data_IF_703798673182
#
_entry.id   IF_703798673182
#
_cell.length_a   1.000
_cell.length_b   1.000
_cell.length_c   1.000
_cell.angle_alpha   90.00
_cell.angle_beta   90.00
_cell.angle_gamma   90.00
#
_symmetry.space_group_name_H-M   'P 1'
#
loop_
_entity.id
_entity.type
_entity.pdbx_description
1 polymer ?
2 non-polymer ?
3 non-polymer ?
4 non-polymer ?
5 water ?
#
# COMPACT_ATOMS: atom_id res chain seq x y z
N UNK A 7 32.48 -4.13 7.92
CA UNK A 7 32.98 -4.58 6.62
C UNK A 7 32.22 -3.87 5.49
N UNK A 8 32.44 -4.35 4.27
CA UNK A 8 31.72 -3.82 3.11
C UNK A 8 30.23 -4.04 3.29
N UNK A 9 29.48 -2.96 3.43
CA UNK A 9 28.06 -3.03 3.74
C UNK A 9 27.25 -3.52 2.54
N UNK A 10 27.61 -4.67 1.99
CA UNK A 10 26.87 -5.23 0.87
C UNK A 10 25.44 -5.61 1.26
N UNK A 11 25.20 -5.81 2.55
CA UNK A 11 23.84 -6.08 3.01
C UNK A 11 22.92 -4.88 2.82
N UNK A 12 23.48 -3.69 2.61
CA UNK A 12 22.68 -2.51 2.35
C UNK A 12 22.13 -2.48 0.92
N UNK A 13 22.66 -3.33 0.03
CA UNK A 13 22.20 -3.43 -1.36
C UNK A 13 21.65 -4.83 -1.57
N UNK A 14 20.41 -5.07 -1.21
CA UNK A 14 19.85 -6.43 -1.33
C UNK A 14 19.58 -6.80 -2.78
N UNK A 15 19.39 -8.09 -3.00
CA UNK A 15 19.20 -8.62 -4.34
C UNK A 15 17.83 -8.24 -4.91
N UNK A 16 17.75 -8.27 -6.23
CA UNK A 16 16.46 -8.21 -6.92
C UNK A 16 15.83 -9.59 -6.81
N UNK A 17 14.69 -9.67 -6.12
CA UNK A 17 14.11 -10.98 -5.81
C UNK A 17 13.67 -11.69 -7.08
N UNK A 18 13.19 -10.95 -8.08
CA UNK A 18 12.84 -11.58 -9.35
C UNK A 18 14.03 -12.31 -9.95
N UNK A 19 15.25 -11.79 -9.72
CA UNK A 19 16.44 -12.44 -10.26
C UNK A 19 16.81 -13.68 -9.45
N UNK A 20 16.62 -13.65 -8.13
CA UNK A 20 16.85 -14.85 -7.32
C UNK A 20 15.97 -15.99 -7.80
N UNK A 21 14.69 -15.72 -8.01
CA UNK A 21 13.76 -16.75 -8.47
C UNK A 21 14.13 -17.25 -9.86
N UNK A 22 14.51 -16.35 -10.76
CA UNK A 22 14.92 -16.75 -12.10
C UNK A 22 16.19 -17.57 -12.09
N UNK A 23 17.13 -17.26 -11.18
CA UNK A 23 18.34 -18.06 -11.06
C UNK A 23 18.06 -19.46 -10.53
N UNK A 24 16.93 -19.66 -9.87
CA UNK A 24 16.54 -20.99 -9.44
C UNK A 24 16.95 -21.35 -8.02
N UNK A 25 16.90 -20.40 -7.08
CA UNK A 25 17.16 -20.74 -5.70
C UNK A 25 16.13 -21.77 -5.23
N UNK A 26 16.60 -22.83 -4.59
CA UNK A 26 15.72 -23.90 -4.14
C UNK A 26 15.02 -23.58 -2.83
N UNK A 27 15.50 -22.59 -2.09
CA UNK A 27 14.94 -22.16 -0.81
C UNK A 27 15.18 -20.67 -0.68
N UNK A 28 14.41 -19.97 0.14
CA UNK A 28 14.66 -18.55 0.36
C UNK A 28 15.96 -18.35 1.12
N UNK A 29 16.82 -17.45 0.68
CA UNK A 29 18.04 -17.14 1.45
C UNK A 29 17.69 -16.66 2.85
N UNK A 30 18.68 -16.74 3.74
CA UNK A 30 18.38 -16.65 5.17
C UNK A 30 17.78 -15.30 5.57
N UNK A 31 18.12 -14.22 4.86
CA UNK A 31 17.60 -12.91 5.25
C UNK A 31 16.13 -12.72 4.92
N UNK A 32 15.51 -13.65 4.18
CA UNK A 32 14.09 -13.60 3.90
C UNK A 32 13.27 -14.48 4.85
N UNK A 33 13.91 -15.32 5.66
CA UNK A 33 13.18 -16.24 6.52
C UNK A 33 12.55 -15.50 7.68
N UNK A 34 11.26 -15.75 7.91
CA UNK A 34 10.57 -15.23 9.07
C UNK A 34 11.11 -15.87 10.36
N UNK A 35 10.81 -15.23 11.48
CA UNK A 35 11.34 -15.61 12.78
C UNK A 35 10.20 -16.14 13.67
N UNK A 36 9.95 -17.45 13.59
CA UNK A 36 9.06 -18.18 14.48
C UNK A 36 7.71 -17.50 14.70
N UNK A 37 7.71 -16.33 15.35
CA UNK A 37 6.47 -15.61 15.64
C UNK A 37 5.63 -15.43 14.38
N UNK A 38 6.27 -15.03 13.28
CA UNK A 38 5.56 -14.91 12.01
C UNK A 38 5.40 -16.24 11.30
N UNK A 39 6.28 -17.22 11.56
CA UNK A 39 6.18 -18.50 10.88
C UNK A 39 4.89 -19.23 11.23
N UNK A 40 4.48 -19.17 12.49
CA UNK A 40 3.27 -19.86 12.92
C UNK A 40 1.99 -19.25 12.34
N UNK A 41 2.07 -18.05 11.76
CA UNK A 41 0.88 -17.32 11.34
C UNK A 41 0.77 -17.19 9.82
N UNK A 42 1.63 -17.87 9.06
CA UNK A 42 1.56 -17.81 7.60
C UNK A 42 0.44 -18.72 7.14
N UNK A 43 -0.63 -18.14 6.61
CA UNK A 43 -1.77 -18.88 6.11
C UNK A 43 -1.67 -18.98 4.59
N UNK A 44 -1.52 -20.20 4.08
CA UNK A 44 -1.47 -20.44 2.65
C UNK A 44 -2.75 -21.04 2.08
N UNK A 45 -3.63 -21.57 2.94
CA UNK A 45 -4.83 -22.25 2.49
C UNK A 45 -6.02 -21.30 2.66
N UNK A 46 -6.94 -21.34 1.70
CA UNK A 46 -8.14 -20.52 1.79
C UNK A 46 -9.12 -21.13 2.79
N UNK A 47 -10.03 -20.29 3.28
CA UNK A 47 -10.88 -20.64 4.41
C UNK A 47 -12.03 -21.58 4.06
N UNK A 48 -12.33 -21.78 2.77
CA UNK A 48 -13.38 -22.67 2.28
C UNK A 48 -14.78 -22.09 2.45
N UNK A 49 -15.03 -21.35 3.53
CA UNK A 49 -16.29 -20.63 3.71
C UNK A 49 -16.01 -19.19 4.17
N UNK A 50 -15.38 -18.38 3.32
CA UNK A 50 -15.08 -17.00 3.72
C UNK A 50 -16.34 -16.16 3.86
N UNK A 51 -16.26 -15.17 4.74
CA UNK A 51 -17.35 -14.21 4.88
C UNK A 51 -17.37 -13.25 3.69
N UNK A 52 -18.55 -12.79 3.28
CA UNK A 52 -18.60 -11.77 2.22
C UNK A 52 -17.82 -10.53 2.61
N UNK A 53 -17.14 -9.96 1.65
CA UNK A 53 -16.36 -8.75 1.88
C UNK A 53 -17.23 -7.52 1.67
N UNK A 54 -16.91 -6.40 2.30
CA UNK A 54 -17.71 -5.18 2.05
C UNK A 54 -17.46 -4.62 0.66
N UNK A 55 -18.55 -4.28 -0.02
CA UNK A 55 -18.52 -3.72 -1.36
C UNK A 55 -19.27 -2.39 -1.31
N UNK A 56 -18.66 -1.34 -1.88
CA UNK A 56 -19.27 -0.01 -1.94
C UNK A 56 -19.35 0.40 -3.40
N UNK A 57 -20.50 0.91 -3.81
CA UNK A 57 -20.74 1.40 -5.16
C UNK A 57 -20.55 2.90 -5.14
N UNK A 58 -19.45 3.37 -5.74
CA UNK A 58 -19.14 4.80 -5.70
C UNK A 58 -20.27 5.63 -6.28
N UNK A 59 -20.92 5.13 -7.34
CA UNK A 59 -21.97 5.93 -7.97
C UNK A 59 -23.22 6.09 -7.10
N UNK A 60 -23.37 5.29 -6.06
CA UNK A 60 -24.54 5.37 -5.18
C UNK A 60 -24.22 6.02 -3.84
N UNK A 61 -23.01 6.54 -3.68
CA UNK A 61 -22.50 6.87 -2.35
C UNK A 61 -23.20 8.07 -1.71
N UNK A 62 -23.95 8.86 -2.47
CA UNK A 62 -24.71 9.94 -1.85
C UNK A 62 -25.90 9.42 -1.06
N UNK A 63 -26.36 8.21 -1.34
CA UNK A 63 -27.52 7.67 -0.66
C UNK A 63 -27.18 7.16 0.73
N UNK A 64 -28.18 7.23 1.62
CA UNK A 64 -27.97 6.81 3.00
C UNK A 64 -27.58 5.35 3.08
N UNK A 65 -28.26 4.49 2.32
CA UNK A 65 -27.99 3.05 2.40
C UNK A 65 -26.56 2.75 1.99
N UNK A 66 -26.04 3.44 0.98
CA UNK A 66 -24.68 3.16 0.54
C UNK A 66 -23.66 3.76 1.50
N UNK A 67 -23.94 4.94 2.05
CA UNK A 67 -23.07 5.52 3.06
C UNK A 67 -22.99 4.61 4.29
N UNK A 68 -24.08 3.91 4.61
CA UNK A 68 -24.06 2.96 5.73
C UNK A 68 -23.13 1.79 5.43
N UNK A 69 -23.13 1.30 4.20
CA UNK A 69 -22.20 0.24 3.82
C UNK A 69 -20.76 0.71 3.96
N UNK A 70 -20.49 1.96 3.58
CA UNK A 70 -19.17 2.54 3.78
C UNK A 70 -18.81 2.60 5.26
N UNK A 71 -19.76 3.05 6.10
CA UNK A 71 -19.48 3.14 7.53
C UNK A 71 -19.13 1.77 8.10
N UNK A 72 -19.90 0.74 7.74
CA UNK A 72 -19.62 -0.61 8.23
C UNK A 72 -18.23 -1.05 7.80
N UNK A 73 -17.88 -0.78 6.54
CA UNK A 73 -16.56 -1.16 6.06
C UNK A 73 -15.46 -0.44 6.83
N UNK A 74 -15.64 0.87 7.07
CA UNK A 74 -14.56 1.64 7.66
C UNK A 74 -14.40 1.34 9.14
N UNK A 75 -15.50 1.14 9.85
CA UNK A 75 -15.43 0.87 11.28
C UNK A 75 -15.01 -0.56 11.58
N UNK A 76 -15.48 -1.53 10.80
CA UNK A 76 -15.28 -2.94 11.13
C UNK A 76 -14.19 -3.62 10.31
N UNK A 77 -13.82 -3.07 9.17
CA UNK A 77 -12.82 -3.71 8.33
C UNK A 77 -11.62 -2.83 8.04
N UNK A 78 -11.82 -1.52 7.86
CA UNK A 78 -10.77 -0.62 7.44
C UNK A 78 -10.55 -0.56 5.94
N UNK A 79 -11.28 -1.35 5.17
CA UNK A 79 -11.12 -1.38 3.73
C UNK A 79 -12.44 -1.78 3.10
N UNK A 80 -12.54 -1.60 1.79
CA UNK A 80 -13.72 -2.04 1.05
C UNK A 80 -13.35 -2.25 -0.43
N UNK A 81 -14.06 -3.16 -1.07
CA UNK A 81 -14.08 -3.23 -2.53
C UNK A 81 -14.94 -2.11 -3.07
N UNK A 82 -14.54 -1.51 -4.20
CA UNK A 82 -15.24 -0.37 -4.77
C UNK A 82 -15.61 -0.67 -6.20
N UNK A 83 -16.90 -0.54 -6.53
CA UNK A 83 -17.40 -0.75 -7.87
C UNK A 83 -17.94 0.56 -8.44
N UNK A 84 -18.14 0.58 -9.76
CA UNK A 84 -18.76 1.73 -10.44
C UNK A 84 -18.03 3.03 -10.09
N UNK A 85 -16.70 2.95 -10.06
CA UNK A 85 -15.81 4.01 -9.61
C UNK A 85 -15.39 4.95 -10.73
N UNK A 86 -15.80 4.71 -11.96
CA UNK A 86 -15.60 5.65 -13.05
C UNK A 86 -14.31 5.49 -13.83
N UNK A 87 -13.37 4.66 -13.37
CA UNK A 87 -12.14 4.45 -14.13
C UNK A 87 -12.39 3.40 -15.20
N UNK A 88 -12.08 3.75 -16.46
CA UNK A 88 -12.31 2.85 -17.57
C UNK A 88 -11.59 1.52 -17.33
N UNK A 89 -12.31 0.42 -17.54
CA UNK A 89 -11.72 -0.89 -17.32
C UNK A 89 -10.48 -1.09 -18.21
N UNK A 90 -10.51 -0.57 -19.43
CA UNK A 90 -9.35 -0.75 -20.32
C UNK A 90 -8.13 0.03 -19.83
N UNK A 91 -8.35 1.15 -19.13
CA UNK A 91 -7.24 1.88 -18.55
C UNK A 91 -6.61 1.09 -17.41
N UNK A 92 -7.43 0.40 -16.63
CA UNK A 92 -6.91 -0.47 -15.58
C UNK A 92 -6.10 -1.61 -16.19
N UNK A 93 -6.62 -2.23 -17.26
CA UNK A 93 -5.86 -3.27 -17.95
C UNK A 93 -4.51 -2.75 -18.41
N UNK A 94 -4.48 -1.53 -18.95
CA UNK A 94 -3.25 -1.02 -19.55
C UNK A 94 -2.19 -0.75 -18.49
N UNK A 95 -2.56 -0.14 -17.36
CA UNK A 95 -1.55 0.19 -16.38
C UNK A 95 -0.97 -1.08 -15.77
N UNK A 96 -1.78 -2.13 -15.62
CA UNK A 96 -1.27 -3.38 -15.10
C UNK A 96 -0.41 -4.11 -16.14
N UNK A 97 -0.84 -4.11 -17.40
CA UNK A 97 -0.08 -4.81 -18.43
C UNK A 97 1.23 -4.11 -18.74
N UNK A 98 1.26 -2.78 -18.66
CA UNK A 98 2.51 -2.07 -18.84
C UNK A 98 3.42 -2.30 -17.64
N UNK A 99 2.84 -2.52 -16.46
CA UNK A 99 3.61 -2.97 -15.31
C UNK A 99 4.27 -4.32 -15.59
N UNK A 100 3.46 -5.31 -16.00
CA UNK A 100 4.03 -6.62 -16.35
C UNK A 100 5.12 -6.49 -17.41
N UNK A 101 4.91 -5.61 -18.40
CA UNK A 101 5.91 -5.45 -19.45
C UNK A 101 7.21 -4.89 -18.90
N UNK A 102 7.13 -3.98 -17.93
CA UNK A 102 8.35 -3.43 -17.34
C UNK A 102 9.12 -4.51 -16.58
N UNK A 103 8.46 -5.21 -15.67
CA UNK A 103 9.16 -6.21 -14.88
C UNK A 103 9.71 -7.35 -15.73
N UNK A 104 9.11 -7.61 -16.89
CA UNK A 104 9.59 -8.63 -17.81
C UNK A 104 10.81 -8.18 -18.63
N UNK A 105 11.24 -6.94 -18.49
CA UNK A 105 12.38 -6.47 -19.26
C UNK A 105 13.67 -7.08 -18.69
N UNK A 106 14.74 -7.12 -19.50
CA UNK A 106 16.02 -7.61 -19.00
C UNK A 106 16.50 -6.82 -17.80
N UNK A 107 17.21 -7.51 -16.90
CA UNK A 107 17.64 -6.88 -15.66
C UNK A 107 18.57 -5.71 -15.95
N UNK A 108 19.39 -5.83 -16.99
CA UNK A 108 20.29 -4.74 -17.38
C UNK A 108 19.50 -3.46 -17.63
N UNK A 109 18.33 -3.58 -18.25
CA UNK A 109 17.51 -2.41 -18.56
C UNK A 109 16.80 -1.89 -17.32
N UNK A 110 16.23 -2.79 -16.52
CA UNK A 110 15.51 -2.38 -15.33
C UNK A 110 16.42 -1.68 -14.34
N UNK A 111 17.67 -2.15 -14.20
CA UNK A 111 18.56 -1.61 -13.19
C UNK A 111 18.98 -0.18 -13.47
N UNK A 112 18.73 0.34 -14.67
CA UNK A 112 18.94 1.77 -14.91
C UNK A 112 18.00 2.62 -14.07
N UNK A 113 16.96 2.03 -13.50
CA UNK A 113 16.02 2.72 -12.63
C UNK A 113 16.15 2.30 -11.18
N UNK A 114 17.24 1.63 -10.83
CA UNK A 114 17.47 1.17 -9.46
C UNK A 114 17.38 2.33 -8.47
N UNK A 115 16.77 2.07 -7.32
CA UNK A 115 16.73 3.06 -6.25
C UNK A 115 17.97 3.02 -5.37
N UNK A 116 18.96 2.21 -5.73
CA UNK A 116 20.25 2.19 -5.06
C UNK A 116 21.21 3.02 -5.92
N UNK A 117 21.32 4.30 -5.57
CA UNK A 117 22.17 5.21 -6.33
C UNK A 117 23.61 4.76 -6.24
N UNK A 118 24.29 4.73 -7.39
CA UNK A 118 25.66 4.25 -7.52
C UNK A 118 25.82 2.81 -7.07
N UNK A 119 24.71 2.08 -6.90
CA UNK A 119 24.75 0.71 -6.44
C UNK A 119 24.76 0.54 -4.94
N UNK A 120 24.59 1.61 -4.16
CA UNK A 120 24.75 1.52 -2.72
C UNK A 120 23.84 2.47 -1.94
N UNK A 121 23.59 3.66 -2.48
CA UNK A 121 22.95 4.74 -1.73
C UNK A 121 21.43 4.67 -1.91
N UNK A 122 20.72 4.32 -0.84
CA UNK A 122 19.29 4.08 -0.93
C UNK A 122 18.52 5.38 -1.05
N UNK A 123 17.51 5.38 -1.93
CA UNK A 123 16.43 6.33 -1.92
C UNK A 123 15.14 5.56 -2.16
N UNK A 124 14.01 6.19 -1.85
CA UNK A 124 12.72 5.51 -2.02
C UNK A 124 12.43 5.29 -3.50
N UNK A 125 12.58 6.33 -4.30
CA UNK A 125 12.11 6.30 -5.68
C UNK A 125 12.98 5.40 -6.55
N UNK A 126 12.35 4.48 -7.26
CA UNK A 126 13.04 3.64 -8.20
C UNK A 126 12.70 2.18 -8.01
N UNK A 127 13.52 1.32 -8.60
CA UNK A 127 13.30 -0.11 -8.68
C UNK A 127 14.25 -0.82 -7.71
N UNK A 128 13.69 -1.63 -6.82
CA UNK A 128 14.47 -2.33 -5.82
C UNK A 128 13.56 -2.80 -4.71
N UNK A 129 13.96 -2.59 -3.46
CA UNK A 129 13.07 -2.84 -2.34
C UNK A 129 13.22 -1.70 -1.35
N UNK A 130 12.61 -1.86 -0.18
CA UNK A 130 12.61 -0.79 0.82
C UNK A 130 13.93 -0.80 1.59
N UNK A 131 14.14 0.26 2.37
CA UNK A 131 15.45 0.50 2.96
C UNK A 131 15.87 -0.65 3.87
N UNK A 132 17.13 -1.05 3.74
CA UNK A 132 17.73 -2.03 4.64
C UNK A 132 18.52 -1.26 5.69
N UNK A 133 18.02 -1.25 6.92
CA UNK A 133 18.63 -0.45 7.97
C UNK A 133 19.69 -1.24 8.73
N UNK A 134 19.44 -2.52 9.00
CA UNK A 134 20.35 -3.34 9.78
C UNK A 134 20.67 -4.62 9.02
N UNK A 135 21.82 -5.21 9.36
CA UNK A 135 22.22 -6.46 8.70
C UNK A 135 21.29 -7.60 9.07
N UNK A 136 20.69 -7.57 10.25
CA UNK A 136 19.77 -8.61 10.70
C UNK A 136 18.32 -8.33 10.31
N UNK A 137 18.09 -7.38 9.40
CA UNK A 137 16.73 -7.05 9.00
C UNK A 137 16.17 -8.12 8.08
N UNK A 138 14.90 -8.47 8.29
CA UNK A 138 14.22 -9.41 7.42
C UNK A 138 13.85 -8.69 6.13
N UNK A 139 14.04 -9.36 5.00
CA UNK A 139 13.70 -8.83 3.68
C UNK A 139 12.42 -9.48 3.18
N UNK A 140 11.62 -8.70 2.46
CA UNK A 140 10.40 -9.24 1.88
C UNK A 140 10.70 -9.91 0.54
N UNK A 141 9.84 -10.87 0.18
CA UNK A 141 10.00 -11.61 -1.07
C UNK A 141 9.26 -10.88 -2.19
N UNK A 142 9.78 -9.70 -2.53
CA UNK A 142 9.18 -8.88 -3.58
C UNK A 142 10.15 -7.77 -3.94
N UNK A 143 10.00 -7.25 -5.14
CA UNK A 143 10.59 -6.00 -5.58
C UNK A 143 9.48 -4.99 -5.78
N UNK A 144 9.85 -3.72 -5.90
CA UNK A 144 8.84 -2.73 -6.22
C UNK A 144 9.46 -1.55 -6.95
N UNK A 145 8.67 -0.98 -7.85
CA UNK A 145 8.99 0.27 -8.53
C UNK A 145 8.15 1.36 -7.88
N UNK A 146 8.80 2.31 -7.22
CA UNK A 146 8.14 3.31 -6.39
C UNK A 146 8.34 4.68 -7.04
N UNK A 147 7.25 5.31 -7.46
CA UNK A 147 7.32 6.56 -8.21
C UNK A 147 6.45 7.62 -7.56
N UNK A 148 6.99 8.82 -7.38
CA UNK A 148 6.19 9.95 -6.94
C UNK A 148 5.38 10.47 -8.12
N UNK A 149 4.05 10.42 -8.00
CA UNK A 149 3.19 10.88 -9.08
C UNK A 149 2.72 12.31 -8.80
N UNK A 150 2.62 12.67 -7.52
CA UNK A 150 2.09 13.97 -7.17
C UNK A 150 2.93 14.63 -6.08
N UNK A 151 3.06 15.96 -6.11
CA UNK A 151 2.53 16.88 -7.12
C UNK A 151 3.18 16.66 -8.49
N UNK A 152 2.43 16.87 -9.57
CA UNK A 152 2.89 16.51 -10.90
C UNK A 152 4.24 17.15 -11.22
N UNK A 153 4.46 18.37 -10.74
CA UNK A 153 5.69 19.10 -11.03
C UNK A 153 6.91 18.52 -10.33
N UNK A 154 6.74 17.64 -9.35
CA UNK A 154 7.86 17.06 -8.62
C UNK A 154 8.21 15.66 -9.09
N UNK A 155 7.61 15.20 -10.18
CA UNK A 155 8.00 13.92 -10.76
C UNK A 155 9.43 13.98 -11.28
N UNK A 156 10.19 12.92 -11.04
CA UNK A 156 11.54 12.76 -11.60
C UNK A 156 11.44 11.70 -12.68
N UNK A 157 11.35 12.13 -13.94
CA UNK A 157 11.12 11.21 -15.04
C UNK A 157 12.32 10.32 -15.35
N UNK A 158 13.47 10.56 -14.73
CA UNK A 158 14.59 9.66 -14.91
C UNK A 158 14.33 8.29 -14.31
N UNK A 159 13.34 8.17 -13.43
CA UNK A 159 13.01 6.89 -12.83
C UNK A 159 11.72 6.28 -13.39
N UNK A 160 11.06 6.98 -14.31
CA UNK A 160 9.89 6.42 -14.98
C UNK A 160 10.34 5.61 -16.18
N UNK A 161 9.93 4.35 -16.28
CA UNK A 161 10.33 3.53 -17.42
C UNK A 161 9.96 4.18 -18.75
N UNK A 162 10.92 4.18 -19.67
CA UNK A 162 10.71 4.67 -21.02
C UNK A 162 10.24 3.57 -21.97
N UNK A 163 10.32 2.31 -21.55
CA UNK A 163 9.71 1.21 -22.28
C UNK A 163 8.97 0.32 -21.27
N UNK A 164 7.70 -0.02 -21.52
CA UNK A 164 6.87 0.33 -22.69
C UNK A 164 6.66 1.84 -22.85
N UNK A 165 6.62 2.30 -24.10
CA UNK A 165 6.65 3.74 -24.37
C UNK A 165 5.52 4.48 -23.68
N UNK A 166 4.35 3.86 -23.57
CA UNK A 166 3.17 4.56 -23.06
C UNK A 166 3.06 4.51 -21.54
N UNK A 167 4.09 4.02 -20.85
CA UNK A 167 4.01 3.85 -19.40
C UNK A 167 3.67 5.16 -18.70
N UNK A 168 4.39 6.22 -19.04
CA UNK A 168 4.17 7.52 -18.40
C UNK A 168 2.74 8.01 -18.63
N UNK A 169 2.31 8.06 -19.89
CA UNK A 169 0.99 8.59 -20.21
C UNK A 169 -0.11 7.78 -19.52
N UNK A 170 0.01 6.46 -19.51
CA UNK A 170 -1.04 5.63 -18.94
C UNK A 170 -1.09 5.77 -17.42
N UNK A 171 0.07 5.77 -16.76
CA UNK A 171 0.08 5.93 -15.32
C UNK A 171 -0.49 7.29 -14.90
N UNK A 172 -0.12 8.35 -15.61
CA UNK A 172 -0.67 9.66 -15.28
C UNK A 172 -2.18 9.68 -15.48
N UNK A 173 -2.67 9.06 -16.55
CA UNK A 173 -4.12 9.02 -16.76
C UNK A 173 -4.80 8.18 -15.69
N UNK A 174 -4.19 7.05 -15.32
CA UNK A 174 -4.75 6.23 -14.24
C UNK A 174 -4.77 7.01 -12.93
N UNK A 175 -3.67 7.69 -12.61
CA UNK A 175 -3.57 8.42 -11.34
C UNK A 175 -4.59 9.56 -11.28
N UNK A 176 -4.92 10.17 -12.43
CA UNK A 176 -5.96 11.19 -12.43
C UNK A 176 -7.29 10.61 -11.99
N UNK A 177 -7.60 9.39 -12.43
CA UNK A 177 -8.85 8.76 -12.02
C UNK A 177 -8.87 8.38 -10.56
N UNK A 178 -7.76 7.83 -10.05
CA UNK A 178 -7.75 7.44 -8.64
C UNK A 178 -7.76 8.67 -7.73
N UNK A 179 -7.22 9.80 -8.19
CA UNK A 179 -7.28 11.01 -7.38
C UNK A 179 -8.72 11.51 -7.27
N UNK A 180 -9.49 11.40 -8.34
CA UNK A 180 -10.91 11.75 -8.26
C UNK A 180 -11.64 10.83 -7.29
N UNK A 181 -11.32 9.54 -7.31
CA UNK A 181 -11.91 8.59 -6.37
C UNK A 181 -11.52 8.97 -4.94
N UNK A 182 -10.24 9.28 -4.72
CA UNK A 182 -9.79 9.71 -3.40
C UNK A 182 -10.67 10.84 -2.88
N UNK A 183 -10.90 11.85 -3.70
CA UNK A 183 -11.70 12.99 -3.27
C UNK A 183 -13.12 12.59 -2.93
N UNK A 184 -13.74 11.74 -3.76
CA UNK A 184 -15.12 11.31 -3.50
C UNK A 184 -15.21 10.54 -2.19
N UNK A 185 -14.24 9.66 -1.92
CA UNK A 185 -14.28 8.87 -0.70
C UNK A 185 -14.08 9.76 0.52
N UNK A 186 -13.12 10.69 0.46
CA UNK A 186 -12.85 11.48 1.66
C UNK A 186 -14.01 12.45 1.94
N UNK A 187 -14.74 12.87 0.91
CA UNK A 187 -15.93 13.69 1.14
C UNK A 187 -17.01 12.89 1.87
N UNK A 188 -17.21 11.64 1.45
CA UNK A 188 -18.18 10.77 2.12
C UNK A 188 -17.74 10.46 3.55
N UNK A 189 -16.43 10.28 3.78
CA UNK A 189 -15.95 10.03 5.14
C UNK A 189 -16.15 11.26 6.02
N UNK A 190 -15.93 12.46 5.49
CA UNK A 190 -16.15 13.66 6.29
C UNK A 190 -17.61 13.76 6.70
N UNK A 191 -18.53 13.41 5.81
CA UNK A 191 -19.95 13.44 6.16
C UNK A 191 -20.28 12.40 7.22
N UNK A 192 -19.69 11.21 7.12
CA UNK A 192 -19.91 10.19 8.14
C UNK A 192 -19.43 10.66 9.50
N UNK A 193 -18.35 11.44 9.53
CA UNK A 193 -17.77 11.94 10.77
C UNK A 193 -18.37 13.26 11.21
N UNK A 194 -19.33 13.80 10.45
CA UNK A 194 -19.94 15.11 10.73
C UNK A 194 -18.88 16.20 10.85
N UNK A 195 -17.86 16.11 10.00
CA UNK A 195 -16.87 17.16 9.83
C UNK A 195 -17.13 17.85 8.50
N UNK A 196 -16.60 19.07 8.36
CA UNK A 196 -16.77 19.82 7.12
C UNK A 196 -16.35 18.96 5.94
N UNK A 197 -17.23 18.88 4.93
CA UNK A 197 -17.02 17.97 3.81
C UNK A 197 -15.66 18.15 3.15
N UNK A 198 -15.04 19.32 3.30
CA UNK A 198 -13.70 19.59 2.79
C UNK A 198 -12.64 19.58 3.86
N UNK A 199 -12.89 18.94 5.01
CA UNK A 199 -11.90 18.96 6.10
C UNK A 199 -10.61 18.29 5.68
N UNK A 200 -10.70 17.20 4.93
CA UNK A 200 -9.49 16.51 4.50
C UNK A 200 -8.89 17.15 3.26
N UNK A 201 -9.70 17.85 2.46
CA UNK A 201 -9.21 18.44 1.23
C UNK A 201 -8.16 19.52 1.50
N UNK A 202 -8.28 20.23 2.63
CA UNK A 202 -7.29 21.26 2.95
C UNK A 202 -5.90 20.66 3.14
N UNK A 203 -5.81 19.52 3.81
CA UNK A 203 -4.53 18.88 4.06
C UNK A 203 -4.05 18.05 2.87
N UNK A 204 -4.79 18.06 1.76
CA UNK A 204 -4.37 17.38 0.55
C UNK A 204 -3.89 18.34 -0.53
N UNK A 205 -3.89 19.64 -0.26
CA UNK A 205 -3.40 20.60 -1.22
C UNK A 205 -1.90 20.38 -1.46
N UNK A 206 -1.55 20.13 -2.73
CA UNK A 206 -0.16 19.86 -3.12
C UNK A 206 0.43 18.72 -2.31
N UNK A 207 -0.40 17.73 -1.99
CA UNK A 207 0.06 16.64 -1.16
C UNK A 207 0.79 15.59 -1.97
N UNK A 208 1.77 14.91 -1.38
CA UNK A 208 2.48 13.86 -2.12
C UNK A 208 1.60 12.62 -2.31
N UNK A 209 1.74 12.01 -3.48
CA UNK A 209 1.08 10.76 -3.81
C UNK A 209 2.07 9.89 -4.58
N UNK A 210 1.98 8.58 -4.39
CA UNK A 210 2.95 7.66 -4.95
C UNK A 210 2.26 6.49 -5.63
N UNK A 211 2.94 5.93 -6.63
CA UNK A 211 2.52 4.69 -7.27
C UNK A 211 3.55 3.63 -6.89
N UNK A 212 3.10 2.61 -6.15
CA UNK A 212 3.96 1.49 -5.77
C UNK A 212 3.56 0.28 -6.59
N UNK A 213 4.37 -0.06 -7.59
CA UNK A 213 4.19 -1.26 -8.38
C UNK A 213 4.91 -2.41 -7.68
N UNK A 214 4.15 -3.30 -7.04
CA UNK A 214 4.73 -4.46 -6.38
C UNK A 214 4.87 -5.63 -7.34
N UNK A 215 5.99 -6.34 -7.25
CA UNK A 215 6.21 -7.58 -7.99
C UNK A 215 6.62 -8.67 -7.02
N UNK A 216 5.78 -9.69 -6.90
CA UNK A 216 6.03 -10.82 -6.01
C UNK A 216 6.43 -12.03 -6.84
N UNK A 217 7.71 -12.37 -6.95
CA UNK A 217 8.11 -13.55 -7.71
C UNK A 217 7.60 -14.81 -7.02
N UNK A 218 7.50 -15.93 -7.73
CA UNK A 218 7.22 -17.19 -7.06
C UNK A 218 8.31 -17.47 -6.03
N UNK A 219 7.92 -18.13 -4.95
CA UNK A 219 8.85 -18.50 -3.90
C UNK A 219 8.83 -20.01 -3.70
N UNK A 220 9.99 -20.67 -3.68
CA UNK A 220 10.00 -22.13 -3.49
C UNK A 220 9.52 -22.57 -2.13
N UNK A 221 9.49 -21.68 -1.14
CA UNK A 221 9.00 -21.99 0.20
C UNK A 221 8.08 -20.86 0.66
N UNK A 222 6.85 -20.82 0.13
CA UNK A 222 5.93 -19.72 0.49
C UNK A 222 5.53 -19.74 1.96
N UNK A 223 5.77 -20.83 2.68
CA UNK A 223 5.50 -20.90 4.10
C UNK A 223 6.56 -20.20 4.94
N UNK A 224 7.68 -19.78 4.35
CA UNK A 224 8.82 -19.30 5.12
C UNK A 224 9.09 -17.80 4.96
N UNK A 225 8.34 -17.11 4.09
CA UNK A 225 8.57 -15.70 3.82
C UNK A 225 7.22 -14.99 3.72
N UNK A 226 7.27 -13.66 3.66
CA UNK A 226 6.15 -12.84 3.22
C UNK A 226 6.51 -12.14 1.93
N UNK A 227 5.54 -12.05 1.01
CA UNK A 227 5.72 -11.20 -0.17
C UNK A 227 5.87 -9.75 0.22
N UNK A 228 4.98 -9.26 1.08
CA UNK A 228 5.20 -8.02 1.82
C UNK A 228 4.74 -8.25 3.24
N UNK A 229 5.54 -7.77 4.19
CA UNK A 229 5.34 -8.07 5.60
C UNK A 229 4.01 -7.49 6.08
N UNK A 230 3.46 -8.04 7.17
CA UNK A 230 2.29 -7.41 7.79
C UNK A 230 2.57 -5.95 8.09
N UNK A 231 1.67 -5.09 7.65
CA UNK A 231 1.84 -3.66 7.84
C UNK A 231 0.48 -3.00 7.67
N UNK A 232 0.36 -1.82 8.27
CA UNK A 232 -0.66 -0.88 7.88
C UNK A 232 0.00 0.20 7.03
N UNK A 233 -0.74 0.73 6.06
CA UNK A 233 -0.20 1.82 5.27
C UNK A 233 -0.12 3.09 6.12
N UNK A 234 0.87 3.92 5.84
CA UNK A 234 0.99 5.19 6.55
C UNK A 234 0.20 6.32 5.93
N UNK A 235 -0.54 6.04 4.85
CA UNK A 235 -1.19 7.06 4.04
C UNK A 235 -2.40 7.64 4.75
N UNK A 236 -3.03 8.63 4.10
CA UNK A 236 -4.41 8.95 4.42
C UNK A 236 -5.34 7.90 3.83
N UNK A 237 -5.18 7.62 2.54
CA UNK A 237 -5.97 6.63 1.82
C UNK A 237 -5.07 5.91 0.83
N UNK A 238 -5.31 4.61 0.64
CA UNK A 238 -4.63 3.85 -0.40
C UNK A 238 -5.67 3.27 -1.34
N UNK A 239 -5.41 3.37 -2.65
CA UNK A 239 -6.30 2.80 -3.66
C UNK A 239 -5.52 1.73 -4.39
N UNK A 240 -5.92 0.47 -4.22
CA UNK A 240 -5.11 -0.68 -4.59
C UNK A 240 -5.75 -1.45 -5.74
N UNK A 241 -4.94 -1.80 -6.73
CA UNK A 241 -5.38 -2.62 -7.87
C UNK A 241 -4.55 -3.90 -7.83
N UNK A 242 -5.19 -5.03 -7.58
CA UNK A 242 -4.48 -6.28 -7.37
C UNK A 242 -4.47 -7.10 -8.65
N UNK A 243 -3.48 -7.98 -8.75
CA UNK A 243 -3.42 -9.03 -9.75
C UNK A 243 -4.79 -9.69 -9.92
N UNK A 244 -5.25 -9.78 -11.17
CA UNK A 244 -6.56 -10.37 -11.36
C UNK A 244 -6.53 -11.89 -11.39
N UNK A 245 -5.35 -12.51 -11.50
CA UNK A 245 -5.23 -13.96 -11.64
C UNK A 245 -4.67 -14.65 -10.41
N UNK A 246 -3.79 -14.00 -9.65
CA UNK A 246 -3.01 -14.65 -8.61
C UNK A 246 -3.35 -14.03 -7.27
N UNK A 247 -3.84 -14.85 -6.33
CA UNK A 247 -4.22 -14.36 -5.01
C UNK A 247 -2.97 -14.15 -4.16
N UNK A 248 -3.17 -13.59 -2.98
CA UNK A 248 -2.08 -13.42 -2.04
C UNK A 248 -2.30 -12.36 -0.99
N UNK A 249 -3.15 -11.38 -1.28
CA UNK A 249 -3.44 -10.34 -0.29
C UNK A 249 -4.27 -10.92 0.86
N UNK A 250 -3.88 -10.56 2.08
CA UNK A 250 -4.60 -10.98 3.27
C UNK A 250 -4.72 -9.81 4.23
N UNK A 251 -5.81 -9.79 5.01
CA UNK A 251 -6.05 -8.72 5.97
C UNK A 251 -6.28 -9.33 7.35
N UNK A 252 -5.85 -8.61 8.37
CA UNK A 252 -6.00 -9.07 9.74
C UNK A 252 -7.25 -8.44 10.35
N UNK A 253 -8.09 -9.27 10.95
CA UNK A 253 -9.31 -8.79 11.60
C UNK A 253 -9.56 -9.67 12.81
N UNK A 254 -9.49 -9.07 14.00
CA UNK A 254 -9.67 -9.79 15.27
C UNK A 254 -8.66 -10.93 15.39
N UNK A 255 -7.40 -10.62 15.06
CA UNK A 255 -6.31 -11.57 15.23
C UNK A 255 -6.26 -12.69 14.22
N UNK A 256 -7.24 -12.80 13.33
CA UNK A 256 -7.24 -13.83 12.30
C UNK A 256 -6.94 -13.20 10.95
N UNK A 257 -6.24 -13.96 10.10
CA UNK A 257 -5.94 -13.53 8.74
C UNK A 257 -6.94 -14.17 7.79
N UNK A 258 -7.47 -13.36 6.86
CA UNK A 258 -8.39 -13.83 5.85
C UNK A 258 -7.94 -13.33 4.48
N UNK A 259 -8.24 -14.11 3.46
CA UNK A 259 -7.87 -13.74 2.10
C UNK A 259 -8.77 -12.62 1.58
N UNK A 260 -8.20 -11.74 0.78
CA UNK A 260 -8.96 -10.69 0.11
C UNK A 260 -8.96 -11.01 -1.38
N UNK A 261 -10.14 -11.30 -1.92
CA UNK A 261 -10.31 -11.65 -3.32
C UNK A 261 -11.17 -10.58 -3.98
N UNK A 262 -10.65 -9.99 -5.06
CA UNK A 262 -11.32 -8.95 -5.82
C UNK A 262 -11.48 -9.39 -7.26
N UNK A 263 -12.63 -9.07 -7.85
CA UNK A 263 -12.84 -9.34 -9.25
C UNK A 263 -12.04 -8.36 -10.09
N UNK A 264 -11.76 -8.68 -11.36
CA UNK A 264 -11.05 -7.73 -12.20
C UNK A 264 -11.80 -6.42 -12.28
N UNK A 265 -11.04 -5.32 -12.22
CA UNK A 265 -11.50 -3.95 -12.39
C UNK A 265 -12.24 -3.43 -11.17
N UNK A 266 -12.40 -4.23 -10.12
CA UNK A 266 -12.82 -3.71 -8.84
C UNK A 266 -11.60 -3.16 -8.10
N UNK A 267 -11.76 -2.02 -7.45
CA UNK A 267 -10.66 -1.44 -6.69
C UNK A 267 -10.81 -1.78 -5.21
N UNK A 268 -9.68 -1.88 -4.52
CA UNK A 268 -9.65 -2.01 -3.07
C UNK A 268 -9.20 -0.70 -2.46
N UNK A 269 -9.99 -0.16 -1.53
CA UNK A 269 -9.68 1.09 -0.84
C UNK A 269 -9.45 0.77 0.62
N UNK A 270 -8.33 1.24 1.18
CA UNK A 270 -8.11 1.10 2.61
C UNK A 270 -7.63 2.43 3.17
N UNK A 271 -8.04 2.71 4.40
CA UNK A 271 -7.47 3.84 5.12
C UNK A 271 -6.04 3.54 5.54
N UNK A 272 -5.26 4.60 5.68
CA UNK A 272 -3.93 4.51 6.23
C UNK A 272 -3.86 5.11 7.63
N UNK A 273 -2.65 5.02 8.21
CA UNK A 273 -2.47 5.41 9.60
C UNK A 273 -2.73 6.90 9.80
N UNK A 274 -2.49 7.71 8.78
CA UNK A 274 -2.81 9.14 8.87
C UNK A 274 -4.30 9.33 9.11
N UNK A 275 -5.14 8.61 8.38
CA UNK A 275 -6.58 8.76 8.56
C UNK A 275 -7.03 8.21 9.91
N UNK A 276 -6.46 7.09 10.36
CA UNK A 276 -6.86 6.58 11.66
C UNK A 276 -6.61 7.60 12.75
N UNK A 277 -5.47 8.29 12.70
CA UNK A 277 -5.19 9.32 13.69
C UNK A 277 -6.18 10.47 13.54
N UNK A 278 -6.38 10.94 12.31
CA UNK A 278 -7.20 12.12 12.09
C UNK A 278 -8.66 11.88 12.45
N UNK A 279 -9.16 10.66 12.29
CA UNK A 279 -10.53 10.35 12.70
C UNK A 279 -10.60 9.77 14.10
N UNK A 280 -9.54 9.93 14.89
CA UNK A 280 -9.50 9.53 16.30
C UNK A 280 -9.82 8.06 16.49
N UNK A 281 -9.44 7.21 15.54
CA UNK A 281 -9.67 5.80 15.69
C UNK A 281 -11.10 5.35 15.52
N UNK A 282 -12.02 6.25 15.14
CA UNK A 282 -13.37 5.81 14.81
C UNK A 282 -13.34 4.85 13.64
N UNK A 283 -12.47 5.09 12.67
CA UNK A 283 -12.18 4.17 11.59
C UNK A 283 -10.75 3.67 11.77
N UNK A 284 -10.51 2.45 11.30
CA UNK A 284 -9.25 1.75 11.55
C UNK A 284 -8.42 1.66 10.28
N UNK A 285 -7.11 1.73 10.44
CA UNK A 285 -6.18 1.46 9.35
C UNK A 285 -5.80 -0.01 9.39
N UNK A 286 -6.14 -0.80 8.37
CA UNK A 286 -6.05 -2.26 8.51
C UNK A 286 -4.64 -2.77 8.28
N UNK A 287 -4.25 -3.73 9.10
CA UNK A 287 -2.98 -4.44 8.89
C UNK A 287 -3.20 -5.52 7.84
N UNK A 288 -2.33 -5.54 6.82
CA UNK A 288 -2.46 -6.48 5.73
C UNK A 288 -1.09 -7.02 5.35
N UNK A 289 -1.09 -8.06 4.54
CA UNK A 289 0.16 -8.69 4.09
C UNK A 289 -0.11 -9.39 2.77
N UNK A 290 0.97 -9.83 2.12
CA UNK A 290 0.85 -10.67 0.92
C UNK A 290 1.67 -11.91 1.16
N UNK A 291 1.05 -13.07 0.93
CA UNK A 291 1.76 -14.34 0.95
C UNK A 291 2.07 -14.73 -0.49
N UNK A 292 3.22 -15.37 -0.67
CA UNK A 292 3.65 -15.79 -2.00
C UNK A 292 3.09 -17.18 -2.33
N UNK A 293 3.41 -17.66 -3.53
CA UNK A 293 3.13 -19.03 -3.92
C UNK A 293 4.31 -19.53 -4.75
N UNK A 294 4.35 -20.85 -4.95
CA UNK A 294 5.51 -21.46 -5.59
C UNK A 294 5.44 -21.47 -7.12
N UNK A 295 4.33 -21.05 -7.72
CA UNK A 295 4.15 -21.30 -9.14
C UNK A 295 4.11 -20.04 -10.01
N UNK A 296 3.53 -18.95 -9.53
CA UNK A 296 3.30 -17.80 -10.41
C UNK A 296 3.67 -16.49 -9.69
N UNK A 297 4.20 -15.55 -10.48
CA UNK A 297 4.41 -14.20 -9.97
C UNK A 297 3.06 -13.50 -9.79
N UNK A 298 3.08 -12.44 -8.99
CA UNK A 298 1.91 -11.64 -8.70
C UNK A 298 2.30 -10.17 -8.73
N UNK A 299 1.44 -9.31 -9.27
CA UNK A 299 1.70 -7.89 -9.30
C UNK A 299 0.55 -7.14 -8.65
N UNK A 300 0.84 -5.96 -8.13
CA UNK A 300 -0.21 -5.05 -7.67
C UNK A 300 0.29 -3.63 -7.87
N UNK A 301 -0.64 -2.68 -7.88
CA UNK A 301 -0.34 -1.26 -7.96
C UNK A 301 -1.09 -0.56 -6.84
N UNK A 302 -0.35 0.00 -5.90
CA UNK A 302 -0.93 0.78 -4.81
C UNK A 302 -0.72 2.26 -5.08
N UNK A 303 -1.81 3.01 -5.17
CA UNK A 303 -1.75 4.47 -5.20
C UNK A 303 -1.83 4.96 -3.76
N UNK A 304 -0.75 5.57 -3.28
CA UNK A 304 -0.56 5.92 -1.88
C UNK A 304 -0.73 7.42 -1.73
N UNK A 305 -1.81 7.84 -1.06
CA UNK A 305 -2.16 9.24 -0.93
C UNK A 305 -1.88 9.74 0.47
N UNK A 306 -0.93 10.67 0.60
CA UNK A 306 -0.54 11.25 1.87
C UNK A 306 -1.10 12.66 2.01
N UNK A 307 -1.00 13.21 3.22
CA UNK A 307 -1.33 14.61 3.45
C UNK A 307 -0.07 15.45 3.22
N UNK A 308 -0.25 16.76 3.04
CA UNK A 308 0.89 17.64 2.91
C UNK A 308 1.51 17.89 4.30
N UNK A 309 2.61 18.66 4.33
CA UNK A 309 3.35 18.91 5.55
C UNK A 309 2.99 20.24 6.20
N UNK A 310 1.78 20.75 5.94
CA UNK A 310 1.40 22.06 6.46
C UNK A 310 0.97 22.01 7.91
N UNK A 311 0.30 20.94 8.34
CA UNK A 311 -0.21 20.81 9.69
C UNK A 311 0.31 19.53 10.33
N UNK A 312 0.45 19.56 11.66
CA UNK A 312 0.74 18.33 12.38
C UNK A 312 -0.41 17.34 12.20
N UNK A 313 -0.09 16.05 12.29
CA UNK A 313 -1.09 15.01 12.21
C UNK A 313 -1.63 14.76 13.61
N UNK A 314 -2.95 14.84 13.76
CA UNK A 314 -3.60 14.74 15.06
C UNK A 314 -5.09 14.52 14.83
N UNK A 315 -5.81 14.03 15.84
CA UNK A 315 -7.26 13.87 15.71
C UNK A 315 -7.94 15.19 15.37
N UNK A 316 -8.96 15.10 14.53
CA UNK A 316 -9.72 16.29 14.15
C UNK A 316 -10.38 16.92 15.37
N UNK A 317 -10.28 18.25 15.45
CA UNK A 317 -10.80 18.98 16.61
C UNK A 317 -12.30 18.75 16.79
N UNK A 318 -13.04 18.61 15.69
CA UNK A 318 -14.47 18.38 15.78
C UNK A 318 -14.86 17.07 16.42
N UNK A 319 -13.92 16.13 16.53
CA UNK A 319 -14.18 14.84 17.16
C UNK A 319 -13.85 14.83 18.65
N UNK A 320 -13.26 15.91 19.17
CA UNK A 320 -12.79 15.98 20.54
C UNK A 320 -13.64 16.96 21.34
N UNK A 321 -14.01 16.57 22.55
CA UNK A 321 -14.72 17.45 23.48
C UNK A 321 -14.50 16.89 24.89
N UNK A 322 -15.22 17.47 25.87
CA UNK A 322 -14.91 17.16 27.26
C UNK A 322 -15.11 15.69 27.61
N UNK A 323 -15.94 14.97 26.86
CA UNK A 323 -16.20 13.55 27.12
C UNK A 323 -15.55 12.64 26.10
N UNK A 324 -14.77 13.19 25.17
CA UNK A 324 -14.23 12.43 24.05
C UNK A 324 -12.76 12.76 23.89
N UNK A 325 -11.90 12.03 24.59
CA UNK A 325 -10.46 12.33 24.54
C UNK A 325 -9.80 11.88 23.25
N UNK A 326 -8.67 12.51 22.96
CA UNK A 326 -7.83 12.07 21.86
C UNK A 326 -7.26 10.69 22.16
N UNK A 327 -7.26 9.81 21.16
CA UNK A 327 -6.71 8.49 21.28
C UNK A 327 -5.28 8.38 20.77
N UNK A 328 -4.77 9.41 20.10
CA UNK A 328 -3.43 9.43 19.55
C UNK A 328 -2.83 10.81 19.78
N UNK A 329 -1.53 10.84 20.07
CA UNK A 329 -0.95 12.14 20.31
C UNK A 329 -0.52 12.79 18.99
N UNK A 330 -0.31 14.10 19.05
CA UNK A 330 -0.01 14.89 17.87
C UNK A 330 1.47 14.78 17.52
N UNK A 331 1.76 14.60 16.23
CA UNK A 331 3.12 14.51 15.74
C UNK A 331 3.25 15.31 14.45
N UNK A 332 4.43 15.88 14.23
CA UNK A 332 4.71 16.53 12.96
C UNK A 332 4.73 15.50 11.84
N UNK A 333 4.52 15.98 10.61
CA UNK A 333 4.54 15.10 9.45
C UNK A 333 5.91 14.49 9.27
N UNK A 334 6.97 15.25 9.57
CA UNK A 334 8.33 14.74 9.45
C UNK A 334 8.58 13.59 10.42
N UNK A 335 8.16 13.76 11.68
CA UNK A 335 8.31 12.70 12.66
C UNK A 335 7.41 11.52 12.33
N UNK A 336 6.19 11.79 11.86
CA UNK A 336 5.29 10.74 11.44
C UNK A 336 5.90 9.92 10.30
N UNK A 337 6.47 10.61 9.31
CA UNK A 337 7.11 9.93 8.18
C UNK A 337 8.24 9.03 8.65
N UNK A 338 9.15 9.56 9.48
CA UNK A 338 10.27 8.77 9.96
C UNK A 338 9.78 7.55 10.74
N UNK A 339 8.68 7.70 11.49
CA UNK A 339 8.17 6.58 12.25
C UNK A 339 7.57 5.50 11.37
N UNK A 340 6.77 5.90 10.37
CA UNK A 340 6.18 4.92 9.46
C UNK A 340 7.26 4.15 8.73
N UNK A 341 8.25 4.87 8.20
CA UNK A 341 9.30 4.22 7.42
C UNK A 341 10.20 3.36 8.30
N UNK A 342 10.58 3.88 9.47
CA UNK A 342 11.52 3.15 10.31
C UNK A 342 10.91 1.92 10.97
N UNK A 343 9.66 2.03 11.41
CA UNK A 343 9.02 0.88 12.05
C UNK A 343 8.68 -0.21 11.04
N UNK A 344 8.39 0.17 9.79
CA UNK A 344 8.17 -0.84 8.76
C UNK A 344 9.40 -1.71 8.58
N UNK A 345 10.59 -1.10 8.62
CA UNK A 345 11.83 -1.85 8.46
C UNK A 345 12.02 -2.88 9.56
N UNK A 346 11.50 -2.61 10.76
CA UNK A 346 11.59 -3.54 11.88
C UNK A 346 10.39 -4.45 12.00
N UNK A 347 9.40 -4.31 11.12
CA UNK A 347 8.18 -5.10 11.25
C UNK A 347 7.34 -4.72 12.45
N UNK A 348 7.34 -3.44 12.84
CA UNK A 348 6.59 -2.97 13.99
C UNK A 348 5.53 -1.97 13.53
N UNK A 349 4.58 -1.69 14.43
CA UNK A 349 3.44 -0.82 14.13
C UNK A 349 3.70 0.54 14.78
N UNK A 350 3.98 1.55 13.94
CA UNK A 350 4.32 2.85 14.46
C UNK A 350 3.15 3.50 15.21
N UNK A 351 1.93 3.34 14.67
CA UNK A 351 0.78 4.04 15.24
C UNK A 351 0.55 3.60 16.69
N UNK A 352 0.97 2.38 17.04
CA UNK A 352 0.82 1.92 18.41
C UNK A 352 1.61 2.80 19.38
N UNK A 353 2.73 3.37 18.93
CA UNK A 353 3.54 4.21 19.79
C UNK A 353 2.88 5.57 20.02
N UNK A 354 1.89 5.93 19.20
CA UNK A 354 1.17 7.19 19.34
C UNK A 354 -0.06 7.08 20.23
N UNK A 355 -0.48 5.87 20.58
CA UNK A 355 -1.70 5.70 21.35
C UNK A 355 -1.53 6.26 22.75
N UNK A 356 -2.56 6.97 23.21
CA UNK A 356 -2.51 7.62 24.52
C UNK A 356 -2.99 6.65 25.59
X LIG B 1 0.03 -1.81 2.05
X LIG C 1 1.29 -1.89 -0.39
X LIG C 1 1.31 -1.11 0.57
X LIG C 1 1.90 -1.70 -1.53
X LIG C 1 0.51 -3.19 -0.30
X LIG C 1 0.03 -3.52 0.77
X LIG C 1 0.37 -4.04 -1.54
X LIG C 1 -0.66 -5.13 -1.38
X LIG C 1 -0.74 -6.08 -2.55
X LIG C 1 0.21 -6.39 -3.24
X LIG C 1 -1.96 -6.54 -2.74
X LIG D 1 3.10 0.96 1.04
X LIG D 1 3.07 0.62 2.40
X LIG D 1 4.37 -0.09 2.75
X LIG D 1 5.38 0.87 2.82
X LIG D 1 6.66 0.30 2.87
X LIG D 1 7.65 1.39 3.27
X LIG D 1 7.68 2.33 2.24
X LIG D 1 8.41 3.48 2.55
X LIG D 1 8.28 4.45 1.38
X LIG D 1 6.99 4.97 1.39
X LIG D 1 6.82 6.18 0.73
X LIG D 1 5.33 6.42 0.54
X LIG D 1 4.76 6.54 1.82
X LIG D 1 3.41 6.90 1.83
X LIG D 1 2.96 6.87 3.29
X LIG D 1 3.34 8.09 3.85
X LIG D 1 3.21 8.15 5.24
X LIG D 1 3.70 9.54 5.68
X LIG D 1 2.84 10.49 5.12
X LIG D 1 3.17 11.82 5.41
X LIG D 1 3.79 12.47 4.17
X LIG D 1 4.08 11.46 3.25
X LIG D 1 5.13 11.78 2.38
X LIG D 1 6.00 10.52 2.22
X LIG D 1 7.30 10.93 1.86
#
# INVERSE_FOLDING_TARGET
GHMASMADESWRAPAIVQELAAAGVEEPPSRYLLREKDRSDVKLVAAELPEPLPVVDLSRLDGAEEATKLRVALQNWGFFLLTNHGVEASLMDSVMNLSREFFNQPIERKQKFSNLIDGKNFQIQGYGTDRVVTQDQILDWSDRLHLRVEPKEEQDLAFWPDHPESFRDVLNKYASGTKRIRDDIIQAMAKLLELDEDYFLDRLNEAPAFARFNYYPPCPRPDLVFGIRPHSDGTLLTILLVDKDVSGLQVQRDGKWSNVEATPHTLLINLGDTMEVMCNGIFRSPVHRVVTNAEKERISLAMLYSVNDEKDIEPAAGLLDENRPARYRKVSVEEFRAGIFGKFSRGERYIDSLRI
MN MN
AKG C1 O1 O2 C2 O5 C3 C4 C5 O3 O4
PE8 O1 C2 C3 O4 C5 C6 O7 C8 C9 O10 C11 C12 O13 C14 C15 O16 C17 C18 O19 C20 C21 O22 C23 C24 O25
#
